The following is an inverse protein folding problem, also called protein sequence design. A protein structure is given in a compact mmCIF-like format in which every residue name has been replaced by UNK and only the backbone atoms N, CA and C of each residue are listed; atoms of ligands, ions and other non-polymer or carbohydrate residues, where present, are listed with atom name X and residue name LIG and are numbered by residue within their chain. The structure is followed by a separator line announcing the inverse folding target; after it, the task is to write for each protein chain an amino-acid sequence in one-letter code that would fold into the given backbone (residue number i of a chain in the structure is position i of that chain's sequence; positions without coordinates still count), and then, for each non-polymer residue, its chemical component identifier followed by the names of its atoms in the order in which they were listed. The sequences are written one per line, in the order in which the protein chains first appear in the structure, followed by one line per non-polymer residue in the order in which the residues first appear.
data_IF_344745599983
#
_entry.id   IF_344745599983
#
_cell.length_a   1.000
_cell.length_b   1.000
_cell.length_c   1.000
_cell.angle_alpha   90.00
_cell.angle_beta   90.00
_cell.angle_gamma   90.00
#
_symmetry.space_group_name_H-M   'P 1'
#
loop_
_entity.id
_entity.type
_entity.pdbx_description
1 polymer ?
#
# COMPACT_ATOMS: atom_id res chain seq x y z
N UNK A 1 -6.63 -4.75 -35.57
CA UNK A 1 -7.93 -6.34 -35.69
C UNK A 1 -7.90 -5.66 -34.03
N UNK A 2 -8.96 -5.06 -34.06
CA UNK A 2 -10.08 -4.92 -32.36
C UNK A 2 -11.34 -5.47 -32.04
N UNK A 3 -10.26 -6.65 -31.47
CA UNK A 3 -11.15 -8.28 -31.05
C UNK A 3 -12.38 -7.15 -30.32
N UNK A 4 -13.54 -7.90 -30.56
CA UNK A 4 -14.81 -7.78 -30.32
C UNK A 4 -14.78 -7.42 -28.65
N UNK A 5 -14.84 -6.76 -27.76
CA UNK A 5 -15.06 -6.77 -26.24
C UNK A 5 -15.94 -7.48 -26.42
N UNK A 6 -16.19 -9.11 -25.53
CA UNK A 6 -17.37 -9.77 -25.11
C UNK A 6 -17.36 -9.41 -23.38
N UNK A 7 -18.50 -9.33 -23.41
CA UNK A 7 -18.83 -8.01 -21.93
C UNK A 7 -18.97 -9.12 -20.67
N UNK A 8 -18.04 -8.75 -19.88
CA UNK A 8 -17.28 -9.53 -18.86
C UNK A 8 -18.96 -10.44 -18.56
N UNK A 9 -19.07 -11.30 -18.11
CA UNK A 9 -20.10 -12.20 -17.90
C UNK A 9 -20.40 -11.87 -16.15
N UNK A 10 -21.04 -10.22 -15.87
CA UNK A 10 -21.61 -9.74 -14.48
C UNK A 10 -22.86 -10.02 -14.93
N UNK A 11 -23.35 -11.11 -13.88
CA UNK A 11 -24.34 -12.05 -14.28
C UNK A 11 -25.71 -11.43 -15.03
N UNK A 12 -26.41 -11.95 -16.13
CA UNK A 12 -27.50 -11.31 -16.66
C UNK A 12 -28.90 -10.86 -16.24
N UNK A 13 -28.80 -10.66 -14.80
CA UNK A 13 -29.97 -10.40 -13.70
C UNK A 13 -29.74 -8.93 -13.37
N UNK A 14 -28.20 -7.99 -13.56
CA UNK A 14 -28.55 -6.49 -12.93
C UNK A 14 -29.76 -5.43 -13.12
N UNK A 15 -30.42 -4.92 -12.63
CA UNK A 15 -31.60 -3.90 -13.56
C UNK A 15 -30.45 -2.90 -14.27
N UNK A 16 -31.42 -2.89 -15.26
CA UNK A 16 -31.48 -2.13 -16.68
C UNK A 16 -29.89 -0.61 -15.99
N UNK A 17 -30.89 0.29 -15.03
CA UNK A 17 -29.89 1.07 -14.57
C UNK A 17 -28.22 0.60 -14.12
N UNK A 18 -28.14 -0.05 -13.57
CA UNK A 18 -26.82 -0.88 -13.15
C UNK A 18 -25.79 -0.66 -14.15
N UNK A 19 -26.48 -1.91 -15.01
CA UNK A 19 -25.71 -1.61 -16.83
C UNK A 19 -25.86 -0.87 -17.42
N UNK A 20 -26.41 0.25 -16.98
CA UNK A 20 -26.31 1.74 -17.51
C UNK A 20 -24.94 2.77 -17.14
N UNK A 21 -24.94 2.52 -15.81
CA UNK A 21 -24.43 2.97 -15.19
C UNK A 21 -22.81 2.07 -15.63
N UNK A 22 -22.88 0.44 -14.86
CA UNK A 22 -21.61 0.20 -15.65
C UNK A 22 -21.40 0.26 -16.94
N UNK A 23 -21.55 0.48 -18.24
CA UNK A 23 -21.21 0.14 -19.72
C UNK A 23 -21.06 1.41 -19.26
N UNK A 24 -21.21 2.58 -18.71
CA UNK A 24 -20.80 4.26 -18.70
C UNK A 24 -19.42 4.03 -18.08
N UNK A 25 -19.69 3.69 -17.32
CA UNK A 25 -17.94 3.30 -16.45
C UNK A 25 -17.28 2.40 -17.03
N UNK A 26 -16.95 1.41 -17.54
CA UNK A 26 -16.18 0.71 -18.19
C UNK A 26 -15.96 1.52 -19.49
N UNK A 27 -16.58 2.76 -19.78
CA UNK A 27 -16.29 3.18 -21.02
C UNK A 27 -15.28 4.33 -20.69
N UNK A 28 -16.03 5.05 -20.09
CA UNK A 28 -14.73 6.05 -19.19
C UNK A 28 -13.32 5.45 -18.53
N UNK A 29 -13.48 3.96 -18.06
CA UNK A 29 -12.53 3.31 -17.67
C UNK A 29 -11.17 3.33 -18.87
N UNK A 30 -12.30 2.63 -19.64
CA UNK A 30 -11.07 2.72 -21.13
C UNK A 30 -10.41 3.75 -21.93
N UNK A 31 -11.28 4.72 -21.65
CA UNK A 31 -10.66 5.77 -22.13
C UNK A 31 -9.50 6.62 -21.44
N UNK A 32 -9.84 6.65 -20.20
CA UNK A 32 -8.36 7.12 -19.29
C UNK A 32 -7.92 5.97 -18.03
N UNK A 33 -7.17 5.27 -18.90
CA UNK A 33 -6.64 3.92 -17.82
C UNK A 33 -6.06 4.96 -16.69
N UNK A 34 -4.82 5.08 -16.94
CA UNK A 34 -3.85 6.11 -16.44
C UNK A 34 -4.77 6.85 -15.23
N UNK A 35 -5.69 7.97 -15.22
CA UNK A 35 -6.30 8.56 -14.58
C UNK A 35 -7.07 8.01 -13.68
N UNK A 36 -7.37 6.77 -14.14
CA UNK A 36 -8.42 6.11 -12.60
C UNK A 36 -7.17 5.52 -12.02
N UNK A 37 -6.40 5.02 -12.40
CA UNK A 37 -5.13 4.04 -11.14
C UNK A 37 -5.02 5.62 -10.31
N UNK A 38 -4.71 6.61 -11.24
CA UNK A 38 -3.92 7.84 -10.14
C UNK A 38 -4.93 8.19 -8.95
N UNK A 39 -5.73 8.37 -9.72
CA UNK A 39 -7.11 8.93 -9.04
C UNK A 39 -7.62 7.79 -7.64
N UNK A 40 -7.86 6.57 -8.17
CA UNK A 40 -7.78 5.39 -7.09
C UNK A 40 -6.72 5.38 -6.11
N UNK A 41 -5.34 5.64 -6.41
CA UNK A 41 -3.93 5.74 -5.74
C UNK A 41 -3.78 6.99 -4.79
N UNK A 42 -4.19 8.10 -5.16
CA UNK A 42 -4.69 8.96 -4.65
C UNK A 42 -5.45 8.96 -3.41
N UNK A 43 -6.26 8.42 -3.45
CA UNK A 43 -7.83 8.01 -2.51
C UNK A 43 -7.51 6.83 -1.50
N UNK A 44 -6.30 5.83 -1.85
CA UNK A 44 -5.89 4.57 -1.58
C UNK A 44 -5.04 5.24 -0.43
N UNK A 45 -3.59 5.68 -0.77
CA UNK A 45 -2.65 6.60 -0.14
C UNK A 45 -3.36 7.39 0.98
N UNK A 46 -4.03 8.51 1.01
CA UNK A 46 -4.68 9.59 1.70
C UNK A 46 -5.56 8.59 2.94
N UNK A 47 -6.25 7.41 2.36
CA UNK A 47 -7.37 7.06 3.29
C UNK A 47 -6.06 5.49 4.06
N UNK A 48 -5.68 4.68 3.32
CA UNK A 48 -4.32 4.58 4.18
C UNK A 48 -3.63 5.40 5.34
N UNK A 49 -3.53 6.18 5.16
CA UNK A 49 -2.83 7.00 6.13
C UNK A 49 -3.64 7.46 7.11
N UNK A 50 -4.90 7.83 6.66
CA UNK A 50 -5.85 8.20 7.86
C UNK A 50 -5.97 7.17 8.76
N UNK A 51 -5.84 5.79 8.06
CA UNK A 51 -6.18 4.54 9.24
C UNK A 51 -4.95 4.00 9.64
N UNK A 52 -3.75 4.57 9.16
CA UNK A 52 -2.67 4.27 9.73
C UNK A 52 -2.31 5.39 11.10
N UNK A 53 -2.88 6.36 10.60
CA UNK A 53 -2.66 7.65 12.07
C UNK A 53 -4.14 7.10 13.25
N UNK A 54 -4.97 6.64 13.32
CA UNK A 54 -6.10 5.55 13.79
C UNK A 54 -5.18 4.42 14.60
N UNK A 55 -4.63 3.98 13.78
CA UNK A 55 -4.14 1.94 14.34
C UNK A 55 -2.86 2.84 14.94
N UNK A 56 -2.67 3.96 15.24
CA UNK A 56 -1.09 4.68 15.95
C UNK A 56 -1.34 5.56 16.94
N UNK A 57 -2.89 5.56 17.44
CA UNK A 57 -3.34 6.60 18.26
C UNK A 57 -3.93 8.04 17.96
N UNK A 58 -4.25 8.19 16.29
CA UNK A 58 -5.21 9.32 16.54
C UNK A 58 -6.23 8.86 16.88
N UNK A 59 -7.24 9.95 17.17
CA UNK A 59 -8.49 9.42 17.35
C UNK A 59 -9.32 10.26 16.43
N UNK A 60 -10.73 9.35 16.04
CA UNK A 60 -11.46 9.85 15.48
C UNK A 60 -12.87 10.76 15.98
N UNK A 61 -13.14 11.98 15.05
CA UNK A 61 -13.94 12.88 15.83
C UNK A 61 -14.88 13.01 16.64
N UNK A 62 -15.26 11.28 16.26
CA UNK A 62 -16.73 10.41 17.19
C UNK A 62 -16.41 9.56 18.13
N UNK A 63 -14.95 9.11 18.11
CA UNK A 63 -14.65 7.94 19.35
C UNK A 63 -14.43 8.44 20.76
N UNK A 64 -15.11 8.87 21.57
CA UNK A 64 -14.66 9.23 23.16
C UNK A 64 -14.08 8.31 23.50
N UNK A 65 -12.48 8.26 24.01
CA UNK A 65 -12.33 7.26 25.08
C UNK A 65 -12.68 7.59 26.33
N UNK A 66 -12.64 6.38 27.45
CA UNK A 66 -12.87 6.54 28.42
C UNK A 66 -12.90 7.45 29.15
N UNK A 67 -13.12 8.47 29.94
CA UNK A 67 -12.35 9.87 31.00
C UNK A 67 -11.69 9.12 32.01
N UNK A 68 -10.02 9.27 31.96
CA UNK A 68 -9.02 9.01 32.90
C UNK A 68 -8.09 7.73 32.03
N UNK A 69 -8.60 7.32 31.05
CA UNK A 69 -7.91 6.16 30.76
C UNK A 69 -6.45 6.78 29.67
N UNK A 70 -5.61 5.99 29.85
CA UNK A 70 -4.38 5.81 29.07
C UNK A 70 -4.30 6.70 27.70
N UNK A 71 -5.59 6.23 27.07
CA UNK A 71 -6.10 6.28 25.57
C UNK A 71 -6.17 7.67 25.64
N UNK A 72 -7.21 8.64 26.61
CA UNK A 72 -7.34 9.92 26.30
C UNK A 72 -6.19 10.69 26.62
N UNK A 73 -5.07 10.51 27.13
CA UNK A 73 -3.97 10.99 27.57
C UNK A 73 -2.54 10.85 26.22
N UNK A 74 -3.17 10.04 25.37
CA UNK A 74 -2.37 9.65 24.14
C UNK A 74 -2.96 10.39 23.07
N UNK A 75 -4.33 10.98 22.85
CA UNK A 75 -5.06 11.20 21.94
C UNK A 75 -4.11 12.47 21.17
N UNK A 76 -3.86 11.57 20.02
CA UNK A 76 -3.30 12.77 18.58
C UNK A 76 -4.45 13.11 18.02
N UNK A 77 -4.65 14.70 17.15
CA UNK A 77 -5.44 14.45 16.07
C UNK A 77 -5.05 14.08 15.02
N UNK A 78 -6.04 14.00 14.27
CA UNK A 78 -6.05 13.46 12.73
C UNK A 78 -5.22 14.36 12.09
N UNK A 79 -3.96 14.39 11.11
CA UNK A 79 -2.90 15.32 10.51
C UNK A 79 -3.81 15.04 9.22
N UNK A 80 -4.68 15.95 8.58
CA UNK A 80 -4.62 15.72 7.35
C UNK A 80 -4.15 16.80 6.64
N UNK A 81 -2.99 17.24 6.79
CA UNK A 81 -1.94 17.39 6.02
C UNK A 81 -1.36 16.23 5.45
N UNK A 82 -0.42 15.71 6.63
CA UNK A 82 -0.38 14.01 6.13
C UNK A 82 -0.78 13.53 5.00
N UNK A 83 -2.54 13.37 5.57
CA UNK A 83 -3.17 12.63 4.62
C UNK A 83 -3.13 13.09 3.07
N UNK A 84 -3.06 14.39 2.97
CA UNK A 84 -2.97 15.04 1.67
C UNK A 84 -1.86 15.01 1.01
N UNK A 85 -0.86 14.90 1.90
CA UNK A 85 0.40 14.95 1.05
C UNK A 85 0.69 13.47 0.96
N UNK A 86 0.16 12.37 1.44
CA UNK A 86 0.16 10.80 1.02
C UNK A 86 -0.72 10.83 -0.28
N UNK A 87 -1.72 11.62 -0.05
CA UNK A 87 -2.69 11.84 -1.10
C UNK A 87 -1.94 12.21 -2.55
N UNK A 88 -1.08 13.05 -2.52
CA UNK A 88 -0.46 13.94 -3.48
C UNK A 88 0.51 12.76 -3.85
N UNK A 89 1.49 12.22 -2.82
CA UNK A 89 2.22 10.80 -3.11
C UNK A 89 1.14 10.17 -4.05
N UNK A 90 0.49 9.75 -3.50
CA UNK A 90 -0.71 8.72 -4.21
C UNK A 90 -1.08 8.77 -5.88
N UNK A 91 -0.93 10.31 -6.15
CA UNK A 91 -1.52 11.08 -7.66
C UNK A 91 -0.73 10.92 -8.29
N UNK A 92 0.83 11.47 -7.74
CA UNK A 92 1.77 11.96 -8.89
C UNK A 92 3.05 10.73 -9.28
N UNK A 93 3.41 10.19 -8.22
CA UNK A 93 4.39 8.65 -7.93
C UNK A 93 3.41 7.52 -8.32
N UNK A 94 2.74 6.98 -7.09
CA UNK A 94 1.93 5.88 -6.85
C UNK A 94 1.13 5.61 -8.37
N UNK A 95 0.54 6.39 -8.70
CA UNK A 95 -0.59 6.17 -9.97
C UNK A 95 0.29 5.91 -10.72
N UNK A 96 0.89 6.65 -11.51
CA UNK A 96 1.70 6.65 -12.73
C UNK A 96 2.90 5.23 -12.92
N UNK A 97 3.40 5.16 -11.54
CA UNK A 97 4.45 3.23 -11.10
C UNK A 97 3.18 2.78 -11.27
N UNK A 98 1.99 2.92 -10.48
CA UNK A 98 1.51 1.26 -10.91
C UNK A 98 0.82 1.29 -11.79
N UNK A 99 0.31 2.49 -12.70
CA UNK A 99 -0.46 2.04 -13.83
C UNK A 99 0.84 1.15 -14.95
N UNK A 100 2.09 1.52 -15.28
CA UNK A 100 3.42 1.31 -15.92
C UNK A 100 3.72 -0.09 -15.08
N UNK A 101 3.35 -0.49 -13.71
CA UNK A 101 3.58 -1.86 -13.60
C UNK A 101 2.85 -2.83 -14.08
N UNK A 102 1.58 -2.36 -13.67
CA UNK A 102 0.15 -3.15 -14.53
C UNK A 102 0.30 -3.71 -15.99
N UNK A 103 0.91 -2.35 -16.87
CA UNK A 103 0.95 -2.48 -18.40
C UNK A 103 2.00 -3.55 -18.66
N UNK A 104 3.10 -3.51 -17.41
CA UNK A 104 4.49 -4.29 -18.06
C UNK A 104 3.96 -5.93 -17.06
N UNK A 105 3.06 -5.66 -16.11
CA UNK A 105 2.48 -7.75 -15.94
C UNK A 105 1.82 -7.59 -16.97
N UNK A 106 0.80 -7.13 -17.38
CA UNK A 106 0.00 -7.90 -18.58
C UNK A 106 0.79 -8.02 -19.87
N UNK A 107 1.98 -7.52 -20.26
CA UNK A 107 2.80 -7.51 -21.21
C UNK A 107 3.96 -8.99 -21.12
N UNK A 108 4.03 -9.55 -20.08
CA UNK A 108 4.77 -10.42 -19.40
C UNK A 108 4.38 -11.60 -18.15
N UNK A 109 3.58 -11.43 -17.69
CA UNK A 109 2.99 -12.77 -16.82
C UNK A 109 1.56 -13.36 -17.63
N UNK A 110 2.23 -14.77 -17.48
CA UNK A 110 1.28 -15.55 -18.13
C UNK A 110 0.21 -15.41 -19.29
N UNK A 111 1.42 -15.09 -20.46
CA UNK A 111 0.51 -14.59 -21.70
C UNK A 111 -0.43 -15.63 -22.19
N UNK A 112 -0.18 -16.92 -22.26
CA UNK A 112 -1.03 -18.06 -22.57
C UNK A 112 -2.41 -18.19 -22.22
N UNK A 113 -2.67 -17.36 -20.55
CA UNK A 113 -3.50 -17.37 -20.38
C UNK A 113 -3.93 -16.12 -18.85
N UNK A 114 -3.76 -14.93 -19.55
CA UNK A 114 -3.72 -13.52 -18.52
C UNK A 114 -5.04 -13.75 -17.90
N UNK A 115 -5.99 -14.15 -17.65
CA UNK A 115 -7.18 -14.50 -17.00
C UNK A 115 -7.77 -15.42 -16.28
N UNK A 116 -6.82 -16.28 -16.21
CA UNK A 116 -6.70 -17.39 -15.21
C UNK A 116 -6.86 -16.85 -13.88
N UNK A 117 -7.25 -17.50 -13.16
CA UNK A 117 -7.29 -17.32 -11.28
C UNK A 117 -6.29 -16.71 -10.76
N UNK A 118 -4.84 -17.79 -11.23
CA UNK A 118 -3.92 -17.99 -10.80
C UNK A 118 -3.35 -16.74 -11.42
N UNK A 119 -2.97 -16.39 -12.30
CA UNK A 119 -2.49 -14.83 -12.81
C UNK A 119 -3.37 -13.87 -12.63
N UNK A 120 -4.32 -13.56 -12.15
CA UNK A 120 -4.89 -13.06 -11.60
C UNK A 120 -4.59 -12.58 -10.36
N UNK A 121 -4.39 -13.51 -9.36
CA UNK A 121 -4.10 -13.48 -7.88
C UNK A 121 -2.75 -13.07 -7.85
N UNK A 122 -1.37 -13.57 -9.24
CA UNK A 122 -0.30 -13.57 -8.86
C UNK A 122 -0.33 -11.86 -9.26
N UNK A 123 -1.32 -10.88 -10.13
CA UNK A 123 -1.01 -9.66 -10.15
C UNK A 123 -1.18 -8.88 -9.23
N UNK A 124 -2.69 -9.22 -8.51
CA UNK A 124 -2.74 -8.62 -7.51
C UNK A 124 -1.66 -9.33 -6.33
N UNK A 125 -1.06 -9.76 -6.18
CA UNK A 125 -0.18 -9.72 -4.93
C UNK A 125 0.81 -9.08 -5.10
N UNK A 126 1.76 -9.04 -6.41
CA UNK A 126 2.76 -7.83 -7.17
C UNK A 126 2.41 -6.72 -7.05
N UNK A 127 0.91 -6.37 -7.38
CA UNK A 127 0.42 -4.70 -6.84
C UNK A 127 0.43 -4.41 -5.85
N UNK A 128 -0.24 -5.33 -4.54
CA UNK A 128 0.23 -5.19 -3.28
C UNK A 128 1.54 -5.33 -2.61
N UNK A 129 2.78 -5.86 -3.03
CA UNK A 129 3.87 -5.86 -2.72
C UNK A 129 4.74 -4.38 -2.96
N UNK A 130 4.22 -4.03 -4.47
CA UNK A 130 4.71 -2.23 -5.31
C UNK A 130 3.77 -1.32 -4.39
N UNK A 131 2.45 -1.45 -3.91
CA UNK A 131 2.12 -0.76 -3.21
C UNK A 131 2.05 -0.55 -1.92
N UNK A 132 2.85 -1.41 -1.25
CA UNK A 132 3.14 -1.15 0.09
C UNK A 132 4.67 -0.96 0.26
N UNK A 133 5.58 -1.32 -0.49
CA UNK A 133 6.52 -0.10 -0.76
C UNK A 133 7.15 1.15 -0.89
N UNK A 134 5.66 1.07 -2.15
CA UNK A 134 5.55 3.14 -2.54
C UNK A 134 4.95 3.78 -1.43
N UNK A 135 4.20 3.05 -0.72
CA UNK A 135 3.42 3.56 0.69
C UNK A 135 4.31 3.99 1.46
N UNK A 136 5.34 2.89 2.27
CA UNK A 136 6.24 3.38 3.18
C UNK A 136 7.21 4.16 2.66
N UNK A 137 7.84 4.41 1.49
CA UNK A 137 8.47 5.61 0.84
C UNK A 137 8.00 6.48 1.27
N UNK A 138 6.89 6.94 0.17
CA UNK A 138 6.27 8.27 0.49
C UNK A 138 5.54 8.52 1.84
N UNK A 139 5.71 7.30 3.16
CA UNK A 139 5.24 7.83 4.51
C UNK A 139 6.64 7.97 5.14
N UNK A 140 7.69 7.57 4.62
CA UNK A 140 9.12 7.66 5.10
C UNK A 140 9.62 9.08 4.79
N UNK A 141 9.31 9.79 3.87
CA UNK A 141 9.68 10.96 2.83
C UNK A 141 9.09 12.39 3.67
N UNK A 142 7.80 11.62 4.62
CA UNK A 142 6.93 13.11 4.86
C UNK A 142 6.86 13.31 6.42
N UNK A 143 7.02 11.63 6.70
CA UNK A 143 6.59 11.32 8.41
C UNK A 143 8.27 10.79 9.14
N UNK A 144 8.62 11.81 9.90
CA UNK A 144 9.98 11.71 10.35
C UNK A 144 9.95 10.17 11.50
N UNK A 145 8.97 10.09 12.32
CA UNK A 145 9.29 9.12 13.37
C UNK A 145 9.19 7.61 12.94
N UNK A 146 8.37 8.03 11.59
CA UNK A 146 8.80 6.59 10.39
C UNK A 146 9.74 6.12 9.93
N UNK A 147 10.61 7.44 9.26
CA UNK A 147 11.43 7.42 8.31
C UNK A 147 12.77 6.80 9.47
N UNK A 148 12.91 7.04 10.74
CA UNK A 148 13.70 6.45 11.85
C UNK A 148 13.27 5.68 12.36
N UNK A 149 12.23 4.85 12.40
CA UNK A 149 11.85 3.52 12.29
C UNK A 149 12.17 2.38 11.16
N UNK A 150 12.12 2.97 9.99
CA UNK A 150 12.77 2.52 8.73
C UNK A 150 13.95 2.51 8.55
N UNK A 151 15.17 3.65 9.31
CA UNK A 151 16.49 3.39 9.45
C UNK A 151 16.94 2.38 10.46
N UNK A 152 16.47 2.76 11.61
CA UNK A 152 16.42 1.53 12.78
C UNK A 152 16.26 0.25 12.05
N UNK A 153 15.46 -0.20 11.67
CA UNK A 153 15.41 -1.23 11.04
C UNK A 153 16.32 -2.24 10.23
N UNK A 154 16.44 -1.10 9.36
CA UNK A 154 17.63 -1.48 8.35
C UNK A 154 19.17 -2.12 8.71
N UNK A 155 19.60 -1.26 10.02
CA UNK A 155 20.07 -1.41 10.85
C UNK A 155 20.52 -2.56 11.87
N UNK A 156 19.17 -3.44 11.68
CA UNK A 156 19.12 -4.75 12.41
C UNK A 156 19.92 -5.66 12.47
N UNK A 157 20.14 -5.91 11.36
CA UNK A 157 20.58 -7.16 10.48
C UNK A 157 22.22 -7.27 11.37
N UNK A 158 22.60 -5.68 11.10
CA UNK A 158 24.39 -5.10 11.46
C UNK A 158 24.39 -5.86 12.67
N UNK A 159 23.31 -5.07 13.69
CA UNK A 159 22.91 -5.20 15.17
C UNK A 159 23.50 -6.34 15.28
N UNK A 160 22.46 -7.60 15.01
CA UNK A 160 22.16 -8.82 15.30
C UNK A 160 23.91 -9.20 14.81
N UNK A 161 24.32 -9.09 14.08
CA UNK A 161 26.05 -9.65 13.34
C UNK A 161 27.01 -9.25 14.51
N UNK A 162 27.03 -8.04 14.59
CA UNK A 162 27.63 -7.48 15.92
C UNK A 162 27.59 -8.11 16.89
N UNK A 163 26.54 -8.27 17.41
CA UNK A 163 25.95 -9.22 18.93
C UNK A 163 26.37 -9.97 18.59
N UNK A 164 26.67 -10.95 17.37
CA UNK A 164 26.69 -12.03 17.85
C UNK A 164 28.43 -12.74 17.85
N UNK A 165 28.81 -11.67 16.70
CA UNK A 165 30.49 -11.58 17.08
C UNK A 165 31.34 -11.43 18.38
N UNK A 166 30.08 -10.47 19.18
CA UNK A 166 30.82 -10.41 20.65
C UNK A 166 30.80 -11.18 21.60
N UNK A 167 29.71 -11.95 21.32
CA UNK A 167 29.62 -13.73 21.99
C UNK A 167 30.20 -14.11 21.83
N UNK A 168 31.03 -14.83 20.36
CA UNK A 168 31.47 -15.67 20.01
C UNK A 168 33.10 -15.08 20.38
N UNK A 169 33.43 -13.64 20.90
CA UNK A 169 34.84 -13.65 21.05
C UNK A 169 34.95 -13.53 23.21
N UNK A 170 33.64 -13.32 23.20
CA UNK A 170 33.60 -13.77 24.76
C UNK A 170 33.86 -15.20 25.31
N UNK A 171 33.40 -15.99 24.56
CA UNK A 171 33.35 -16.85 24.61
C UNK A 171 34.87 -18.06 24.13
N UNK A 172 35.10 -17.49 23.48
CA UNK A 172 36.74 -17.57 22.87
C UNK A 172 37.99 -17.30 24.46
N UNK A 173 37.16 -16.27 24.84
CA UNK A 173 38.15 -15.70 25.81
C UNK A 173 38.03 -16.17 27.33
N UNK A 174 36.65 -16.53 27.45
CA UNK A 174 36.62 -17.59 28.77
C UNK A 174 37.57 -19.01 28.48
N UNK A 175 36.84 -19.33 27.40
CA UNK A 175 37.39 -21.01 27.28
C UNK A 175 39.02 -20.85 27.06
N UNK A 176 40.02 -19.67 27.03
CA UNK A 176 41.42 -19.06 26.77
C UNK A 176 42.11 -19.53 28.65
N UNK A 177 41.09 -19.07 29.58
CA UNK A 177 40.96 -18.35 31.00
C UNK A 177 41.06 -19.97 31.73
N UNK A 178 40.05 -20.68 31.35
CA UNK A 178 40.30 -22.45 32.27
C UNK A 178 41.30 -23.25 31.71
#
# INVERSE_FOLDING_TARGET
MVGGSRALPLGGNLPRPVHRLWGSASRAIQRHPLLLKTVSSAVGFAFGDLLFQVGTGAALPWAQPPAGSAAERRRRPLDWNRAAAMGAAGLFIAGPAGYGFIVWMEANLWKSAPHCAAALATKVALDQVLGLALWHAALAAIHEPHRQACAAAAQWPRRALAGAQQRQQQQQAASKAS
#
